data_IF_169055454688
#
_entry.id   IF_169055454688
#
_cell.length_a   1.000
_cell.length_b   1.000
_cell.length_c   1.000
_cell.angle_alpha   90.00
_cell.angle_beta   90.00
_cell.angle_gamma   90.00
#
_symmetry.space_group_name_H-M   'P 1'
#
loop_
_entity.id
_entity.type
_entity.pdbx_description
1 polymer ?
#
# COMPACT_ATOMS: atom_id res chain seq x y z
N UNK A 1 -6.16 9.24 21.53
CA UNK A 1 -6.10 8.93 19.94
C UNK A 1 -4.48 8.21 20.20
N UNK A 2 -4.17 7.13 19.36
CA UNK A 2 -3.20 6.33 19.47
C UNK A 2 -2.19 6.71 17.96
N UNK A 3 -1.07 6.30 18.10
CA UNK A 3 0.28 6.13 18.34
C UNK A 3 1.32 4.78 18.04
N UNK A 4 1.59 4.17 17.10
CA UNK A 4 2.21 2.92 17.35
C UNK A 4 3.41 2.82 16.60
N UNK A 5 4.18 2.49 16.68
CA UNK A 5 5.53 2.35 16.64
C UNK A 5 5.91 1.08 16.44
N UNK A 6 5.70 0.76 15.29
CA UNK A 6 6.13 -0.90 15.53
C UNK A 6 7.00 -1.28 13.67
N UNK A 7 7.37 -2.97 13.72
CA UNK A 7 8.17 -3.18 12.43
C UNK A 7 6.56 -3.31 11.24
N UNK A 8 5.64 -3.74 12.17
CA UNK A 8 4.77 -3.43 11.06
C UNK A 8 3.82 -2.15 9.85
N UNK A 9 4.99 -1.41 10.49
CA UNK A 9 4.66 -0.09 10.27
C UNK A 9 4.61 0.98 11.57
N UNK A 10 4.34 2.71 10.91
CA UNK A 10 4.10 3.78 11.77
C UNK A 10 3.03 3.68 11.82
N UNK A 11 2.24 3.30 12.48
CA UNK A 11 0.03 3.49 12.51
C UNK A 11 -0.21 4.56 13.74
N UNK A 12 -1.16 5.12 12.89
CA UNK A 12 -2.03 6.03 14.09
C UNK A 12 -3.33 6.94 13.39
N UNK A 13 -4.42 6.87 14.78
CA UNK A 13 -5.31 7.83 14.03
C UNK A 13 -4.74 9.10 13.77
N UNK A 14 -5.75 9.33 12.85
CA UNK A 14 -5.61 11.00 11.93
C UNK A 14 -6.35 12.11 13.46
N UNK A 15 -5.87 13.17 13.21
CA UNK A 15 -6.26 13.85 13.96
C UNK A 15 -5.47 14.33 15.53
N UNK A 16 -6.01 15.52 16.38
CA UNK A 16 -5.53 16.21 17.65
C UNK A 16 -3.92 16.52 17.26
N UNK A 17 -3.38 16.17 18.41
CA UNK A 17 -2.03 16.63 18.72
C UNK A 17 -0.33 15.35 18.55
N UNK A 18 0.02 16.43 17.90
CA UNK A 18 1.47 15.49 17.68
C UNK A 18 2.19 14.76 18.61
N UNK A 19 2.66 13.44 18.44
CA UNK A 19 3.17 12.27 19.53
C UNK A 19 1.86 11.95 19.90
N UNK A 20 0.88 12.12 19.75
CA UNK A 20 -0.44 11.16 20.13
C UNK A 20 -1.30 10.97 19.26
N UNK A 21 -0.94 11.11 17.87
CA UNK A 21 -1.45 10.15 16.56
C UNK A 21 -0.83 10.08 15.72
N UNK A 22 -1.46 9.97 14.33
CA UNK A 22 -0.09 10.36 13.12
C UNK A 22 -0.56 11.62 12.67
N UNK A 23 -0.25 12.51 12.97
CA UNK A 23 -0.34 14.06 12.54
C UNK A 23 -0.10 14.55 11.03
N UNK A 24 0.22 15.81 11.12
CA UNK A 24 1.38 16.23 9.80
C UNK A 24 3.09 16.28 10.26
N UNK A 25 2.70 16.64 11.44
CA UNK A 25 4.03 16.67 11.90
C UNK A 25 4.78 15.42 12.33
N UNK A 26 4.03 14.52 12.78
CA UNK A 26 4.85 12.99 12.92
C UNK A 26 4.84 12.22 11.26
N UNK A 27 4.21 12.62 10.35
CA UNK A 27 4.43 11.86 9.31
C UNK A 27 5.57 13.06 8.54
N UNK A 28 5.88 14.11 9.05
CA UNK A 28 7.13 14.16 8.61
C UNK A 28 8.09 13.99 8.80
N UNK A 29 8.40 13.98 10.43
CA UNK A 29 9.17 13.30 11.39
C UNK A 29 9.63 12.01 10.71
N UNK A 30 9.01 11.19 11.05
CA UNK A 30 9.03 9.68 10.11
C UNK A 30 9.32 9.69 9.05
N UNK A 31 8.87 10.65 8.27
CA UNK A 31 9.26 10.18 6.34
C UNK A 31 10.96 10.91 6.76
N UNK A 32 11.30 11.82 7.43
CA UNK A 32 12.73 12.63 7.13
C UNK A 32 13.62 11.57 7.89
N UNK A 33 13.26 10.86 8.71
CA UNK A 33 14.02 9.33 9.55
C UNK A 33 14.38 8.56 8.32
N UNK A 34 13.45 7.86 7.46
CA UNK A 34 13.20 6.85 6.78
C UNK A 34 14.05 7.35 5.27
N UNK A 35 14.10 8.78 5.20
CA UNK A 35 15.12 8.83 4.19
C UNK A 35 16.01 9.20 3.99
N UNK A 36 16.40 9.52 5.57
CA UNK A 36 17.89 9.37 5.72
C UNK A 36 18.31 8.23 6.43
N UNK A 37 18.17 7.46 6.41
CA UNK A 37 17.88 5.90 6.40
C UNK A 37 18.30 5.40 4.94
N UNK A 38 17.50 5.80 4.22
CA UNK A 38 17.44 5.21 3.11
C UNK A 38 19.06 6.07 1.99
N UNK A 39 19.10 7.11 2.17
CA UNK A 39 20.93 8.00 1.95
C UNK A 39 21.49 7.05 2.42
N UNK A 40 21.77 6.72 3.74
CA UNK A 40 22.83 6.20 4.39
C UNK A 40 23.08 4.77 4.04
N UNK A 41 21.96 3.53 3.94
CA UNK A 41 21.86 2.40 3.17
C UNK A 41 22.21 2.42 1.88
N UNK A 42 21.78 3.29 0.91
CA UNK A 42 22.10 3.23 -0.40
C UNK A 42 23.47 4.00 -1.10
N UNK A 43 23.98 5.06 -0.32
CA UNK A 43 25.46 5.75 -0.36
C UNK A 43 25.13 6.53 -1.38
N UNK A 44 24.29 6.76 -2.60
CA UNK A 44 23.73 7.28 -3.65
C UNK A 44 23.35 9.05 -3.81
N UNK A 45 23.94 9.79 -4.07
CA UNK A 45 23.84 11.07 -4.16
C UNK A 45 22.17 11.67 -4.19
N UNK A 46 21.41 10.53 -5.22
CA UNK A 46 19.93 10.65 -5.21
C UNK A 46 19.10 9.44 -5.25
N UNK A 47 18.88 8.92 -4.29
CA UNK A 47 18.14 7.72 -3.71
C UNK A 47 16.95 7.71 -4.80
N UNK A 48 16.30 6.68 -5.21
CA UNK A 48 14.82 6.91 -5.79
C UNK A 48 13.82 6.09 -4.49
N UNK A 49 12.60 6.41 -4.23
CA UNK A 49 11.69 5.56 -3.15
C UNK A 49 10.28 5.61 -4.14
N UNK A 50 10.05 4.48 -4.33
CA UNK A 50 8.55 4.01 -4.36
C UNK A 50 7.68 4.61 -3.53
N UNK A 51 6.25 5.36 -3.85
CA UNK A 51 5.45 5.17 -3.01
C UNK A 51 3.96 5.18 -3.67
N UNK A 52 2.92 4.46 -2.54
CA UNK A 52 1.83 4.15 -2.90
C UNK A 52 0.95 3.89 -1.84
N UNK A 53 -0.69 4.26 -2.18
CA UNK A 53 -1.20 4.20 -0.89
C UNK A 53 -2.56 3.40 -1.13
N UNK A 54 -3.38 2.91 -0.44
CA UNK A 54 -4.90 2.57 -0.02
C UNK A 54 -5.46 3.46 -0.24
N UNK A 55 -7.01 3.26 -0.47
CA UNK A 55 -8.19 4.04 -0.43
C UNK A 55 -8.35 5.00 0.57
N UNK A 56 -7.70 5.22 1.93
CA UNK A 56 -8.62 5.75 2.88
C UNK A 56 -8.30 7.10 2.80
N UNK A 57 -9.63 7.66 3.26
CA UNK A 57 -10.00 9.20 3.03
C UNK A 57 -8.33 10.20 3.22
N UNK A 58 -8.07 9.54 4.65
CA UNK A 58 -6.92 10.33 4.87
C UNK A 58 -5.57 10.41 3.63
N UNK A 59 -5.66 9.48 2.79
CA UNK A 59 -4.11 8.62 2.17
C UNK A 59 -3.39 9.96 1.03
N UNK A 60 -4.99 10.65 0.73
CA UNK A 60 -3.86 11.79 0.04
C UNK A 60 -3.43 13.01 0.46
N UNK A 61 -3.80 13.32 2.03
CA UNK A 61 -3.27 14.15 3.12
C UNK A 61 -1.70 13.74 3.07
N UNK A 62 -1.78 12.41 3.50
CA UNK A 62 -0.26 11.78 3.66
C UNK A 62 0.54 11.68 2.11
N UNK A 63 -0.02 11.69 1.86
CA UNK A 63 0.82 11.54 0.08
C UNK A 63 1.55 12.93 -0.14
N UNK A 64 0.80 13.62 0.25
CA UNK A 64 1.14 15.30 -0.14
C UNK A 64 2.30 15.54 0.83
N UNK A 65 1.73 15.31 1.85
CA UNK A 65 3.41 15.50 2.90
C UNK A 65 4.40 14.61 2.86
N UNK A 66 4.28 13.13 2.13
CA UNK A 66 5.42 12.23 2.03
C UNK A 66 6.12 12.64 0.54
N UNK A 67 5.78 12.89 -0.50
CA UNK A 67 6.12 13.41 -1.23
C UNK A 67 7.23 14.45 -1.30
N UNK A 68 6.28 15.82 -0.76
CA UNK A 68 7.43 16.71 -0.50
C UNK A 68 7.89 16.77 0.50
N UNK A 69 8.27 15.87 1.78
CA UNK A 69 9.06 15.30 2.47
C UNK A 69 9.63 15.27 2.01
N UNK A 70 10.25 13.82 1.02
CA UNK A 70 11.14 13.60 -0.01
C UNK A 70 11.52 13.85 -0.46
N UNK A 71 11.30 14.20 -1.11
CA UNK A 71 11.49 15.78 -2.27
C UNK A 71 12.44 16.44 -2.11
N UNK A 72 12.21 17.38 -0.62
CA UNK A 72 12.85 18.43 0.16
C UNK A 72 13.92 17.76 0.49
N UNK A 73 14.30 16.52 0.79
CA UNK A 73 15.64 15.74 0.72
C UNK A 73 16.24 15.63 -0.07
N UNK A 74 16.05 15.68 -1.21
CA UNK A 74 16.94 15.65 -2.77
C UNK A 74 16.65 14.32 -3.26
N UNK A 75 15.59 13.85 -2.56
CA UNK A 75 15.10 11.93 -2.70
C UNK A 75 14.06 12.12 -3.88
N UNK A 76 14.42 11.01 -5.06
CA UNK A 76 13.64 10.52 -6.04
C UNK A 76 12.45 10.13 -5.95
N UNK A 77 11.32 10.45 -6.18
CA UNK A 77 9.61 9.49 -5.93
C UNK A 77 9.52 8.76 -7.07
N UNK A 78 8.86 7.60 -7.46
CA UNK A 78 8.06 6.97 -7.96
C UNK A 78 7.00 6.76 -7.01
N UNK A 79 5.62 7.73 -7.65
CA UNK A 79 4.49 7.73 -7.14
C UNK A 79 3.53 6.90 -7.60
N UNK A 80 2.97 6.03 -7.14
CA UNK A 80 2.05 5.29 -7.91
C UNK A 80 0.43 5.68 -7.81
N UNK A 81 -0.11 7.02 -6.69
CA UNK A 81 -1.24 6.36 -6.39
C UNK A 81 -1.71 5.92 -5.54
N UNK A 82 -2.98 5.48 -5.71
CA UNK A 82 -3.48 4.67 -5.73
C UNK A 82 -3.08 3.02 -5.93
N UNK A 83 -2.62 2.55 -4.56
CA UNK A 83 -2.09 0.50 -5.01
C UNK A 83 -2.35 0.44 -4.46
N UNK A 84 -1.92 -1.36 -4.07
CA UNK A 84 -2.20 -2.13 -3.34
C UNK A 84 -0.24 -2.65 -2.55
N UNK A 85 -0.62 -3.18 -0.94
CA UNK A 85 0.93 -3.74 -0.48
C UNK A 85 2.15 -3.87 -1.51
N UNK A 86 1.52 -4.99 -1.89
CA UNK A 86 2.09 -6.21 -3.06
C UNK A 86 2.65 -5.43 -3.99
N UNK A 87 1.67 -4.90 -4.64
CA UNK A 87 2.19 -3.82 -6.13
C UNK A 87 3.46 -3.26 -5.79
N UNK A 88 3.39 -1.94 -4.64
CA UNK A 88 4.59 -1.30 -4.26
C UNK A 88 5.46 -2.01 -4.01
N UNK A 89 5.67 -3.27 -3.07
CA UNK A 89 6.89 -4.07 -2.88
C UNK A 89 7.17 -4.38 -4.39
N UNK A 90 6.17 -5.24 -5.04
CA UNK A 90 7.30 -5.36 -6.52
C UNK A 90 7.13 -4.05 -7.31
N UNK A 91 6.78 -3.42 -7.15
CA UNK A 91 7.63 -1.88 -7.89
C UNK A 91 8.90 -1.34 -7.56
N UNK A 92 8.82 -1.65 -5.86
CA UNK A 92 10.44 -1.54 -5.43
C UNK A 92 11.78 -2.21 -6.24
N UNK A 93 11.48 -3.59 -6.41
CA UNK A 93 12.48 -4.68 -6.96
C UNK A 93 12.29 -4.28 -8.18
N UNK A 94 11.50 -4.13 -9.10
CA UNK A 94 11.45 -3.61 -10.62
C UNK A 94 11.80 -2.55 -11.35
N UNK A 95 11.88 -1.61 -10.25
CA UNK A 95 12.54 -0.56 -10.69
C UNK A 95 13.89 0.08 -9.73
N UNK A 96 14.66 -0.62 -9.26
CA UNK A 96 15.83 -1.18 -8.77
C UNK A 96 15.65 0.39 -7.57
N UNK A 97 14.76 0.65 -7.10
CA UNK A 97 14.72 1.48 -5.66
C UNK A 97 15.32 1.20 -4.56
N UNK A 98 15.57 2.26 -4.21
CA UNK A 98 16.73 2.40 -2.73
C UNK A 98 15.65 2.18 -1.25
N UNK A 99 14.29 1.92 -2.09
CA UNK A 99 12.90 2.09 -0.96
C UNK A 99 12.08 1.76 -1.18
N UNK A 100 11.02 1.86 -0.52
CA UNK A 100 9.48 2.13 -0.57
C UNK A 100 8.57 2.68 0.51
N UNK A 101 7.63 3.30 0.35
CA UNK A 101 6.26 3.81 1.65
C UNK A 101 5.20 2.75 1.16
N UNK A 102 4.46 2.43 1.58
CA UNK A 102 3.04 2.16 1.74
C UNK A 102 2.09 2.65 2.82
N UNK A 103 1.23 3.80 2.51
CA UNK A 103 0.42 4.15 3.03
C UNK A 103 -1.05 4.01 3.04
N UNK A 104 -0.90 3.27 4.24
CA UNK A 104 -2.00 1.85 4.79
C UNK A 104 -2.07 1.76 5.85
N UNK A 105 -3.32 1.67 6.91
CA UNK A 105 -3.16 0.89 8.14
C UNK A 105 -4.36 -0.60 7.90
N UNK A 106 -3.99 -1.01 6.78
CA UNK A 106 -4.49 -2.60 6.61
C UNK A 106 -5.41 -2.38 7.04
N UNK A 107 -5.97 -3.39 7.96
CA UNK A 107 -7.33 -3.80 8.47
C UNK A 107 -7.93 -2.66 9.46
N UNK A 108 -7.05 -1.62 9.95
CA UNK A 108 -7.57 -0.81 11.09
C UNK A 108 -8.69 -0.21 10.35
N UNK A 109 -9.26 0.14 11.55
CA UNK A 109 -10.15 1.64 10.98
C UNK A 109 -10.19 2.62 10.00
N UNK A 110 -11.27 3.26 9.33
CA UNK A 110 -11.07 3.94 8.55
C UNK A 110 -10.20 5.36 8.98
N UNK A 111 -10.48 5.95 10.06
CA UNK A 111 -9.57 7.08 10.95
C UNK A 111 -8.43 6.87 11.12
N UNK A 112 -7.41 5.62 10.80
CA UNK A 112 -6.00 5.28 10.93
C UNK A 112 -5.53 5.61 9.55
N UNK A 113 -4.31 5.58 9.37
CA UNK A 113 -3.25 5.89 8.37
C UNK A 113 -1.81 5.14 9.22
N UNK A 114 -1.23 4.98 8.02
CA UNK A 114 0.43 4.41 8.82
C UNK A 114 1.31 4.72 7.73
N UNK A 115 2.36 4.49 8.00
CA UNK A 115 4.09 4.70 7.01
C UNK A 115 4.29 3.07 7.11
N UNK A 116 4.28 2.33 6.01
CA UNK A 116 4.74 0.87 6.12
C UNK A 116 5.89 1.01 4.94
N UNK A 117 7.15 0.76 6.42
CA UNK A 117 8.46 1.75 5.34
C UNK A 117 9.49 0.17 4.70
N UNK A 118 9.85 0.15 3.73
CA UNK A 118 10.32 -0.93 2.95
C UNK A 118 11.46 -0.74 2.61
N UNK A 119 12.83 -1.80 2.53
CA UNK A 119 14.21 -1.50 2.02
C UNK A 119 13.92 -1.51 0.82
N UNK A 120 15.49 -1.53 -0.24
CA UNK A 120 15.53 -1.81 -1.58
C UNK A 120 15.07 -3.42 -1.69
N UNK A 121 15.00 -4.31 -1.12
CA UNK A 121 14.66 -5.57 -1.64
C UNK A 121 12.88 -5.63 -1.80
N UNK A 122 12.46 -4.33 -1.59
CA UNK A 122 10.77 -4.13 -1.80
C UNK A 122 10.24 -5.16 0.08
N UNK A 123 11.36 -5.71 0.69
CA UNK A 123 10.58 -5.80 1.90
C UNK A 123 10.66 -5.54 2.70
N UNK A 124 9.65 -5.56 3.88
CA UNK A 124 9.10 -4.70 5.29
C UNK A 124 10.49 -4.75 5.91
N UNK A 125 11.05 -3.19 6.05
CA UNK A 125 12.17 -2.99 7.48
C UNK A 125 12.22 -3.91 8.08
N UNK A 126 13.71 -4.47 8.85
CA UNK A 126 13.99 -5.36 9.66
C UNK A 126 13.52 -4.65 11.03
N UNK A 127 13.55 -5.12 12.21
CA UNK A 127 13.67 -4.89 13.58
C UNK A 127 14.99 -3.97 13.70
N UNK A 128 15.65 -4.01 13.35
CA UNK A 128 16.91 -3.34 13.59
C UNK A 128 16.91 -1.93 13.12
N UNK A 129 16.48 -2.04 11.82
CA UNK A 129 16.47 -0.87 11.11
C UNK A 129 15.25 -0.06 11.31
N UNK A 130 13.96 -0.62 11.69
CA UNK A 130 13.07 -0.27 12.37
C UNK A 130 13.26 0.80 13.98
N UNK A 131 14.42 0.30 14.55
CA UNK A 131 15.16 0.55 15.73
C UNK A 131 15.68 2.15 15.24
N UNK A 132 17.22 1.55 14.11
CA UNK A 132 17.38 2.73 13.56
C UNK A 132 16.85 4.15 13.51
N UNK A 133 15.64 3.72 12.24
CA UNK A 133 14.65 4.78 12.20
C UNK A 133 14.18 5.73 13.11
N UNK A 134 13.66 4.74 14.05
CA UNK A 134 13.10 5.94 15.24
C UNK A 134 13.85 6.45 16.21
N UNK A 135 15.35 5.49 16.29
CA UNK A 135 16.42 7.16 16.80
C UNK A 135 16.34 8.22 16.39
N UNK A 136 16.40 7.72 14.81
CA UNK A 136 17.17 8.92 13.70
C UNK A 136 15.63 9.92 13.82
N UNK A 137 14.17 9.50 14.29
CA UNK A 137 12.99 10.29 14.36
C UNK A 137 13.00 11.19 15.57
N UNK A 138 13.84 10.81 16.54
CA UNK A 138 14.07 11.21 18.00
C UNK A 138 14.90 12.45 17.95
N UNK A 139 15.55 12.34 17.15
CA UNK A 139 16.46 13.30 17.15
C UNK A 139 16.76 14.67 16.31
N UNK A 140 15.42 14.93 15.52
CA UNK A 140 15.20 16.34 14.16
C UNK A 140 16.13 16.36 13.66
N UNK A 141 17.56 15.79 13.61
CA UNK A 141 18.89 16.02 12.94
C UNK A 141 18.33 15.45 11.32
N UNK A 142 18.06 16.07 10.30
CA UNK A 142 18.10 15.78 9.09
C UNK A 142 18.49 16.90 8.44
N UNK A 143 19.24 16.42 7.19
CA UNK A 143 19.75 16.86 5.95
C UNK A 143 18.30 17.16 4.63
N UNK A 144 17.99 18.62 4.70
CA UNK A 144 17.52 19.19 3.54
C UNK A 144 17.97 19.62 2.12
N UNK A 145 17.70 19.24 1.02
CA UNK A 145 18.60 19.78 -0.37
C UNK A 145 17.83 21.28 -0.33
N UNK A 146 19.23 22.00 -0.59
CA UNK A 146 19.45 23.44 -1.56
C UNK A 146 18.49 23.48 -2.53
N UNK A 147 17.93 24.40 -3.23
CA UNK A 147 16.75 25.05 -4.06
C UNK A 147 17.06 23.76 -5.42
N UNK A 148 18.51 23.87 -5.65
CA UNK A 148 19.05 22.94 -7.04
C UNK A 148 19.10 21.58 -6.91
N UNK A 149 19.01 21.10 -5.90
CA UNK A 149 19.29 19.54 -5.39
C UNK A 149 18.17 18.54 -5.23
N UNK A 150 16.89 19.37 -5.42
CA UNK A 150 15.37 18.91 -4.85
C UNK A 150 15.27 17.48 -5.59
N UNK A 151 14.43 16.41 -5.04
CA UNK A 151 14.09 15.68 -5.68
C UNK A 151 13.08 15.55 -7.04
N UNK A 152 12.95 14.86 -7.41
CA UNK A 152 11.99 14.55 -8.48
C UNK A 152 11.00 13.49 -8.55
N UNK A 153 9.71 14.03 -8.29
CA UNK A 153 8.27 12.88 -8.02
C UNK A 153 8.19 13.00 -9.66
N UNK A 154 8.20 11.34 -10.19
CA UNK A 154 7.44 10.71 -11.27
C UNK A 154 6.12 10.28 -10.93
N UNK A 155 4.85 9.94 -12.10
CA UNK A 155 3.86 9.40 -11.81
C UNK A 155 3.79 8.31 -12.60
N UNK A 156 3.97 7.28 -11.81
CA UNK A 156 3.05 5.99 -12.63
C UNK A 156 1.81 5.18 -12.17
N UNK A 157 0.91 5.46 -12.72
CA UNK A 157 -0.41 4.68 -12.17
C UNK A 157 -0.87 3.26 -12.96
N UNK A 158 0.51 2.97 -14.06
CA UNK A 158 0.34 1.40 -14.79
C UNK A 158 0.93 0.06 -13.79
N UNK A 159 1.47 0.96 -12.79
CA UNK A 159 1.62 -0.65 -11.73
C UNK A 159 1.32 -1.40 -11.20
N UNK A 160 -0.38 -1.00 -11.19
CA UNK A 160 -1.09 -2.42 -10.86
C UNK A 160 -1.40 -3.50 -12.05
N UNK A 161 -1.59 -2.63 -13.65
CA UNK A 161 -1.76 -3.37 -14.65
C UNK A 161 -0.11 -4.53 -15.32
N UNK A 162 1.05 -3.26 -14.60
CA UNK A 162 2.26 -4.47 -14.74
C UNK A 162 2.51 -5.46 -13.29
N UNK A 163 2.24 -5.13 -12.37
CA UNK A 163 2.19 -6.65 -11.51
C UNK A 163 1.00 -7.41 -11.85
N UNK A 164 -0.27 -7.14 -12.29
CA UNK A 164 -1.14 -8.26 -12.91
C UNK A 164 -0.35 -9.20 -14.08
N UNK A 165 0.55 -8.44 -15.14
CA UNK A 165 1.03 -9.19 -16.07
C UNK A 165 2.32 -10.34 -15.31
N UNK A 166 3.24 -9.15 -14.17
CA UNK A 166 4.14 -10.16 -13.11
C UNK A 166 3.16 -11.84 -13.00
N UNK A 167 2.35 -11.47 -12.73
CA UNK A 167 1.42 -12.69 -11.67
C UNK A 167 1.09 -14.01 -13.29
N UNK A 168 0.73 -13.30 -14.37
CA UNK A 168 0.06 -14.04 -15.05
C UNK A 168 1.21 -14.70 -15.79
N UNK A 169 2.74 -14.33 -15.75
CA UNK A 169 3.98 -14.62 -15.98
C UNK A 169 4.84 -15.78 -15.44
N UNK A 170 3.90 -15.91 -14.38
CA UNK A 170 4.41 -17.02 -13.23
C UNK A 170 4.01 -18.40 -13.85
N UNK A 171 5.38 -19.01 -13.45
CA UNK A 171 5.09 -20.89 -14.11
C UNK A 171 4.05 -21.57 -13.33
N UNK A 172 3.41 -21.17 -12.42
CA UNK A 172 2.50 -22.13 -11.77
C UNK A 172 1.18 -21.17 -12.00
N UNK A 173 0.72 -20.01 -13.01
CA UNK A 173 -0.44 -19.52 -13.25
C UNK A 173 -0.33 -20.26 -14.97
N UNK A 174 -1.24 -21.11 -14.62
CA UNK A 174 -2.00 -21.69 -16.05
C UNK A 174 -3.38 -21.09 -16.19
N UNK A 175 -3.35 -19.82 -16.88
CA UNK A 175 -4.40 -19.12 -18.11
C UNK A 175 -5.42 -19.72 -19.20
N UNK A 176 -4.86 -20.80 -19.28
CA UNK A 176 -6.24 -21.73 -20.16
C UNK A 176 -7.17 -22.89 -19.53
N UNK A 177 -6.25 -23.37 -18.23
CA UNK A 177 -7.15 -24.14 -17.14
C UNK A 177 -8.06 -23.58 -16.82
N UNK A 178 -7.73 -21.75 -16.11
CA UNK A 178 -8.60 -21.41 -15.74
C UNK A 178 -9.58 -20.80 -16.51
N UNK A 179 -9.29 -20.56 -17.49
CA UNK A 179 -10.52 -19.90 -18.26
C UNK A 179 -11.70 -20.63 -18.97
N UNK A 180 -11.05 -22.30 -18.95
CA UNK A 180 -11.82 -23.70 -19.35
C UNK A 180 -13.18 -23.36 -18.11
N UNK A 181 -12.70 -23.62 -17.25
CA UNK A 181 -13.75 -23.95 -15.99
C UNK A 181 -14.74 -22.66 -15.87
N UNK A 182 -14.56 -22.04 -16.74
CA UNK A 182 -15.94 -20.61 -16.94
C UNK A 182 -16.30 -20.46 -15.23
N UNK A 183 -15.48 -20.21 -14.14
CA UNK A 183 -16.02 -19.83 -13.25
C UNK A 183 -17.06 -18.40 -12.87
N UNK A 184 -17.71 -18.24 -11.74
CA UNK A 184 -18.34 -17.28 -11.50
C UNK A 184 -17.99 -17.11 -10.20
N UNK A 185 -17.05 -15.77 -10.10
CA UNK A 185 -16.55 -15.22 -9.01
C UNK A 185 -16.64 -14.07 -7.81
N UNK A 186 -17.25 -14.21 -6.72
CA UNK A 186 -17.67 -13.04 -6.31
C UNK A 186 -16.40 -12.34 -5.59
N UNK A 187 -16.20 -11.52 -5.32
CA UNK A 187 -15.39 -10.69 -4.74
C UNK A 187 -15.64 -9.13 -3.78
N UNK A 188 -15.24 -9.62 -2.77
CA UNK A 188 -15.23 -8.59 -1.72
C UNK A 188 -14.31 -7.58 -1.57
N UNK A 189 -14.08 -6.29 -2.36
CA UNK A 189 -13.24 -5.26 -2.38
C UNK A 189 -13.03 -4.47 -1.19
N UNK A 190 -14.23 -4.27 -0.13
CA UNK A 190 -14.21 -3.46 0.91
C UNK A 190 -13.75 -2.16 0.54
N UNK A 191 -14.37 -1.39 -0.93
CA UNK A 191 -14.23 -0.09 -0.83
C UNK A 191 -12.73 0.44 -0.99
N UNK A 192 -12.00 -0.43 -1.05
CA UNK A 192 -10.21 0.08 -1.46
C UNK A 192 -9.33 -0.22 -2.43
N UNK A 193 -8.66 -0.37 -2.94
CA UNK A 193 -7.92 -0.56 -3.60
C UNK A 193 -7.61 -2.12 -4.16
N UNK A 194 -8.62 -3.22 -3.47
CA UNK A 194 -8.92 -4.27 -4.38
C UNK A 194 -9.81 -4.48 -5.36
N UNK A 195 -10.53 -3.30 -5.58
CA UNK A 195 -11.49 -2.97 -6.47
C UNK A 195 -11.10 -2.72 -7.98
N UNK A 196 -9.82 -2.23 -7.78
CA UNK A 196 -9.12 -1.95 -8.90
C UNK A 196 -7.86 -2.86 -9.41
N UNK A 197 -7.80 -3.82 -8.69
CA UNK A 197 -6.72 -4.62 -8.56
C UNK A 197 -7.08 -6.17 -9.13
N UNK A 198 -8.23 -6.85 -8.13
CA UNK A 198 -8.51 -8.00 -8.09
C UNK A 198 -9.52 -8.45 -9.65
N UNK A 199 -10.42 -8.06 -9.41
CA UNK A 199 -11.50 -7.65 -10.65
C UNK A 199 -10.80 -7.68 -11.97
N UNK A 200 -9.67 -6.62 -12.04
CA UNK A 200 -9.15 -7.04 -12.95
C UNK A 200 -7.98 -7.85 -13.50
N UNK A 201 -7.48 -8.70 -12.17
CA UNK A 201 -6.57 -9.69 -12.06
C UNK A 201 -7.56 -10.96 -12.35
N UNK A 202 -9.01 -11.35 -12.19
CA UNK A 202 -9.85 -11.99 -11.69
C UNK A 202 -10.23 -12.41 -13.28
N UNK A 203 -10.18 -11.42 -14.61
CA UNK A 203 -10.29 -10.86 -15.53
C UNK A 203 -9.18 -11.73 -16.47
N UNK A 204 -8.08 -11.12 -15.90
CA UNK A 204 -6.91 -11.49 -16.99
C UNK A 204 -6.76 -12.96 -17.05
N UNK A 205 -6.94 -13.47 -15.99
CA UNK A 205 -6.66 -15.06 -15.02
C UNK A 205 -7.96 -16.09 -16.15
N UNK A 206 -8.84 -15.20 -16.97
CA UNK A 206 -10.02 -15.93 -17.79
C UNK A 206 -11.33 -16.07 -16.96
N UNK A 207 -11.11 -15.36 -15.80
CA UNK A 207 -12.88 -15.71 -14.71
C UNK A 207 -13.90 -15.05 -16.11
N UNK A 208 -14.84 -15.96 -16.36
CA UNK A 208 -16.53 -15.58 -17.28
C UNK A 208 -16.94 -14.36 -16.81
N UNK A 209 -17.34 -14.85 -15.54
CA UNK A 209 -18.05 -13.56 -15.02
C UNK A 209 -17.50 -13.11 -13.14
N UNK A 210 -16.96 -12.17 -12.82
CA UNK A 210 -17.26 -11.32 -11.75
C UNK A 210 -18.12 -10.89 -10.87
N UNK A 211 -18.36 -11.36 -9.81
CA UNK A 211 -19.46 -10.67 -8.74
C UNK A 211 -18.55 -9.70 -8.19
N UNK A 212 -18.59 -8.13 -8.50
CA UNK A 212 -17.69 -7.67 -7.46
C UNK A 212 -18.84 -6.93 -6.46
N UNK A 213 -18.20 -6.95 -5.27
CA UNK A 213 -18.62 -6.20 -4.70
C UNK A 213 -17.98 -5.19 -3.91
N UNK A 214 -18.24 -3.40 -3.16
CA UNK A 214 -17.58 -2.22 -2.66
C UNK A 214 -16.52 -2.51 -3.61
N UNK A 215 -16.12 -2.42 -4.94
CA UNK A 215 -15.20 -2.49 -6.05
C UNK A 215 -14.57 -1.07 -6.08
N UNK A 216 -15.53 0.17 -5.63
CA UNK A 216 -15.18 1.35 -5.41
C UNK A 216 -14.64 2.13 -5.08
N UNK A 217 -13.30 2.48 -5.02
CA UNK A 217 -12.07 2.74 -4.02
C UNK A 217 -12.28 3.94 -3.30
N UNK A 218 -14.10 4.29 -2.38
CA UNK A 218 -13.64 5.51 -2.13
C UNK A 218 -12.91 5.53 -0.79
N UNK A 219 -12.60 4.77 -0.19
CA UNK A 219 -12.31 4.86 1.57
C UNK A 219 -13.40 4.66 2.43
N UNK A 220 -14.57 4.77 2.46
CA UNK A 220 -15.89 4.46 2.96
C UNK A 220 -16.06 2.98 2.88
N UNK A 221 -14.85 2.37 4.32
CA UNK A 221 -15.29 1.10 4.78
C UNK A 221 -16.66 0.35 4.86
N UNK A 222 -17.44 -0.61 3.77
CA UNK A 222 -18.74 -0.43 3.98
C UNK A 222 -18.72 -1.78 5.26
N UNK A 223 -17.75 -2.26 5.97
CA UNK A 223 -18.06 -3.03 7.35
C UNK A 223 -16.54 -3.20 7.67
N UNK A 224 -15.99 -3.70 9.17
CA UNK A 224 -14.94 -3.77 9.85
C UNK A 224 -14.13 -4.52 8.41
N UNK A 225 -12.81 -3.20 8.18
CA UNK A 225 -12.40 -3.96 6.72
C UNK A 225 -11.17 -4.76 7.20
N UNK A 226 -11.10 -5.95 8.21
CA UNK A 226 -10.60 -7.16 8.47
C UNK A 226 -11.52 -7.88 7.67
N UNK A 227 -10.71 -9.15 6.99
CA UNK A 227 -11.62 -10.39 6.21
C UNK A 227 -11.64 -11.67 7.19
N UNK A 228 -12.28 -11.20 8.45
CA UNK A 228 -13.16 -12.33 8.93
C UNK A 228 -14.71 -12.81 9.13
N UNK A 229 -14.73 -13.99 9.42
CA UNK A 229 -16.17 -14.65 8.87
C UNK A 229 -17.35 -13.21 9.33
N UNK A 230 -17.26 -12.96 10.52
CA UNK A 230 -17.94 -12.03 11.23
C UNK A 230 -18.69 -11.06 10.52
N UNK A 231 -18.02 -10.84 9.34
CA UNK A 231 -17.56 -9.34 8.80
C UNK A 231 -17.82 -9.30 7.27
N UNK A 232 -17.65 -10.99 6.67
CA UNK A 232 -17.74 -11.33 5.15
C UNK A 232 -19.37 -11.97 5.30
N UNK A 233 -20.46 -11.67 5.77
CA UNK A 233 -21.67 -12.27 5.66
C UNK A 233 -22.53 -11.81 4.88
N UNK A 234 -22.41 -10.40 3.95
CA UNK A 234 -22.43 -9.77 2.33
C UNK A 234 -22.15 -10.90 1.65
N UNK A 235 -21.08 -11.01 1.88
CA UNK A 235 -20.24 -12.01 0.15
C UNK A 235 -20.86 -13.27 0.69
N UNK A 236 -20.83 -13.58 1.63
CA UNK A 236 -21.64 -15.56 2.14
C UNK A 236 -22.80 -15.44 1.24
N UNK A 237 -23.71 -14.20 1.29
CA UNK A 237 -25.17 -14.21 0.75
C UNK A 237 -25.12 -13.77 -0.53
N UNK A 238 -24.17 -13.35 -1.25
CA UNK A 238 -23.65 -12.75 -2.26
C UNK A 238 -22.99 -14.16 -3.44
N UNK A 239 -22.43 -15.03 -2.45
CA UNK A 239 -22.37 -16.09 -3.46
C UNK A 239 -23.20 -16.98 -3.72
N UNK A 240 -23.97 -17.69 -2.72
CA UNK A 240 -25.06 -17.87 -2.88
C UNK A 240 -26.36 -17.54 -3.60
N UNK A 241 -26.73 -16.35 -3.65
CA UNK A 241 -27.41 -15.42 -4.76
C UNK A 241 -27.15 -15.82 -5.89
N UNK A 242 -25.55 -15.56 -6.38
CA UNK A 242 -25.14 -15.15 -7.64
C UNK A 242 -25.20 -16.44 -7.92
N UNK A 243 -25.14 -17.55 -6.98
CA UNK A 243 -24.72 -18.64 -7.94
C UNK A 243 -23.00 -19.18 -8.13
N UNK A 244 -22.01 -18.42 -7.08
CA UNK A 244 -20.80 -18.15 -7.52
C UNK A 244 -20.14 -19.51 -7.02
N UNK A 245 -19.48 -19.96 -7.86
CA UNK A 245 -17.97 -21.18 -7.79
C UNK A 245 -17.02 -20.73 -6.33
N UNK A 246 -16.83 -19.87 -6.26
CA UNK A 246 -15.82 -19.19 -5.55
C UNK A 246 -16.26 -17.72 -4.90
N UNK A 247 -15.83 -17.07 -3.40
CA UNK A 247 -15.52 -16.16 -3.05
C UNK A 247 -14.35 -15.73 -2.48
N UNK A 248 -13.75 -14.19 -2.94
CA UNK A 248 -12.57 -14.01 -2.25
C UNK A 248 -12.88 -12.43 -1.32
N UNK A 249 -12.72 -12.41 -0.26
CA UNK A 249 -12.18 -10.85 0.40
C UNK A 249 -11.06 -10.57 0.94
N UNK A 250 -11.02 -9.47 0.13
CA UNK A 250 -9.41 -9.00 0.61
C UNK A 250 -9.15 -7.84 2.16
N UNK A 251 -8.53 -7.51 2.52
CA UNK A 251 -8.32 -6.11 3.19
C UNK A 251 -8.17 -5.31 2.53
N UNK A 252 -8.15 -4.02 3.06
CA UNK A 252 -7.74 -2.01 2.47
C UNK A 252 -7.03 -1.94 1.16
N UNK A 253 -5.74 -2.74 1.92
CA UNK A 253 -4.36 -2.74 0.64
C UNK A 253 -3.81 -3.74 0.21
N UNK A 254 -5.10 -5.19 0.16
CA UNK A 254 -4.57 -6.38 -1.09
C UNK A 254 -2.94 -7.12 0.08
N UNK A 255 -2.85 -7.36 1.01
CA UNK A 255 -1.91 -8.33 1.27
C UNK A 255 -2.46 -9.46 2.14
N UNK A 256 -3.69 -9.47 2.16
CA UNK A 256 -4.59 -10.64 2.98
C UNK A 256 -5.52 -11.39 1.86
N UNK A 257 -6.46 -12.38 2.40
CA UNK A 257 -6.85 -12.83 1.21
C UNK A 257 -8.10 -14.18 2.46
N UNK A 258 -8.98 -14.33 2.46
CA UNK A 258 -10.17 -14.95 2.51
C UNK A 258 -10.88 -15.98 1.25
N UNK A 259 -11.04 -16.94 1.47
CA UNK A 259 -11.66 -17.41 0.73
C UNK A 259 -12.70 -18.19 1.18
#
# INVERSE_FOLDING_TARGET
MTLIKSISGIRGTIGGVSGEGLTPIDITRFISAYGKWVKHQCGKPKPLVVLGRDARISGEMVTKIALGTLQGMGIDVLHLGLSTTPTVEVAVTAENADGGIILTASHNPRNWNALKLLNAKGEFISADDGTEILKLAETDDYDYAEVDALGVIKEDSTYIEKHIEMILNLSLVDRDIIAQQNYTVAVDCVNSTGGISVPPLLKALGVSNVVELYAEPTGEFPHNPEPLAENLTELSTKIVEANADLGFAVDPDVDRLAI
#
